data_IF_379841399988
#
_entry.id   IF_379841399988
#
_cell.length_a   1.000
_cell.length_b   1.000
_cell.length_c   1.000
_cell.angle_alpha   90.00
_cell.angle_beta   90.00
_cell.angle_gamma   90.00
#
_symmetry.space_group_name_H-M   'P 1'
#
loop_
_entity.id
_entity.type
_entity.pdbx_description
1 polymer ?
#
# COMPACT_ATOMS: atom_id res chain seq x y z
N UNK A 1 18.01 3.51 32.83
CA UNK A 1 16.56 4.73 33.56
C UNK A 1 16.36 4.73 31.86
N UNK A 2 15.34 5.03 31.51
CA UNK A 2 14.44 4.93 30.40
C UNK A 2 15.28 4.65 29.16
N UNK A 3 14.40 3.37 28.44
CA UNK A 3 14.77 3.27 27.03
C UNK A 3 13.39 3.47 26.53
N UNK A 4 12.31 4.07 27.31
CA UNK A 4 10.90 4.34 27.08
C UNK A 4 10.06 5.43 26.26
N UNK A 5 11.05 6.32 25.78
CA UNK A 5 10.43 7.28 24.36
C UNK A 5 10.82 6.18 23.24
N UNK A 6 9.74 5.19 22.94
CA UNK A 6 9.54 4.27 21.78
C UNK A 6 8.02 5.67 20.82
N UNK A 7 8.60 5.76 20.13
CA UNK A 7 7.94 6.80 19.11
C UNK A 7 6.43 6.72 19.31
N UNK A 8 5.05 7.34 19.91
CA UNK A 8 4.13 7.52 20.33
C UNK A 8 3.34 7.76 18.96
N UNK A 9 4.38 7.65 17.60
CA UNK A 9 3.27 7.46 16.24
C UNK A 9 2.76 7.24 15.49
N UNK A 10 3.05 5.73 16.33
CA UNK A 10 2.61 3.95 15.61
C UNK A 10 1.41 3.36 16.51
N UNK A 11 1.26 4.05 17.39
CA UNK A 11 0.09 3.25 18.22
C UNK A 11 -1.84 3.98 17.76
N UNK A 12 -2.00 2.97 17.00
CA UNK A 12 -3.47 3.07 16.20
C UNK A 12 -5.07 3.24 17.23
N UNK A 13 -4.48 2.45 18.45
CA UNK A 13 -6.06 2.24 19.70
C UNK A 13 -6.30 3.63 19.71
N UNK A 14 -5.85 5.01 19.54
CA UNK A 14 -6.73 6.11 19.88
C UNK A 14 -7.72 6.23 18.39
N UNK A 15 -7.45 6.14 17.93
CA UNK A 15 -7.72 6.24 16.39
C UNK A 15 -9.02 5.07 16.23
N UNK A 16 -8.48 3.60 16.67
CA UNK A 16 -9.77 2.67 16.93
C UNK A 16 -10.88 3.31 17.76
N UNK A 17 -10.76 3.94 19.03
CA UNK A 17 -11.56 4.35 20.01
C UNK A 17 -12.32 5.41 18.51
N UNK A 18 -11.73 6.67 18.24
CA UNK A 18 -12.43 7.28 17.02
C UNK A 18 -13.29 6.68 16.30
N UNK A 19 -12.69 5.40 15.84
CA UNK A 19 -13.62 4.76 14.95
C UNK A 19 -15.21 4.39 15.45
N UNK A 20 -14.78 3.47 16.89
CA UNK A 20 -16.15 3.11 17.30
C UNK A 20 -16.78 4.15 17.79
N UNK A 21 -16.41 5.58 18.56
CA UNK A 21 -17.11 6.29 18.78
C UNK A 21 -17.81 7.17 18.18
N UNK A 22 -17.12 6.98 16.73
CA UNK A 22 -18.11 7.68 15.65
C UNK A 22 -18.70 7.27 14.45
N UNK A 23 -19.34 5.69 14.69
CA UNK A 23 -20.05 5.00 14.24
C UNK A 23 -21.21 5.63 13.96
N UNK A 24 -21.93 5.94 12.66
CA UNK A 24 -22.95 6.33 12.91
C UNK A 24 -24.35 5.84 12.94
N UNK A 25 -24.67 6.42 14.13
CA UNK A 25 -26.28 5.28 14.38
C UNK A 25 -27.45 5.55 13.68
N UNK A 26 -28.02 6.45 12.80
CA UNK A 26 -28.99 6.40 11.97
C UNK A 26 -28.36 5.45 10.47
N UNK A 27 -27.97 4.47 10.18
CA UNK A 27 -27.19 3.84 9.34
C UNK A 27 -27.63 2.05 8.95
N UNK A 28 -27.77 1.81 7.83
CA UNK A 28 -27.46 0.49 8.26
C UNK A 28 -26.69 -0.73 8.82
N UNK A 29 -26.61 -1.87 8.85
CA UNK A 29 -25.70 -2.66 9.41
C UNK A 29 -24.89 -2.81 7.71
N UNK A 30 -24.75 -3.07 7.25
CA UNK A 30 -23.80 -3.13 6.08
C UNK A 30 -23.50 -1.70 5.88
N UNK A 31 -23.85 -0.57 5.78
CA UNK A 31 -23.33 0.70 6.15
C UNK A 31 -22.33 0.84 7.34
N UNK A 32 -22.66 -0.03 8.58
CA UNK A 32 -22.03 0.60 9.68
C UNK A 32 -20.48 -0.85 9.70
N UNK A 33 -20.63 -1.73 8.81
CA UNK A 33 -19.38 -2.46 8.55
C UNK A 33 -18.69 -1.85 6.84
N UNK A 34 -19.66 -1.52 5.99
CA UNK A 34 -18.39 -0.35 5.59
C UNK A 34 -17.66 0.88 6.06
N UNK A 35 -18.50 1.45 6.81
CA UNK A 35 -17.91 2.39 7.97
C UNK A 35 -16.09 2.48 8.34
N UNK A 36 -16.39 0.89 9.25
CA UNK A 36 -15.76 0.24 9.97
C UNK A 36 -14.22 0.15 9.06
N UNK A 37 -15.02 -0.68 7.88
CA UNK A 37 -14.07 -0.76 7.30
C UNK A 37 -12.98 -0.17 6.41
N UNK A 38 -13.64 1.20 5.86
CA UNK A 38 -12.75 2.35 5.28
C UNK A 38 -12.37 2.99 6.80
N UNK A 39 -12.43 3.12 7.48
CA UNK A 39 -11.85 4.39 8.42
C UNK A 39 -10.85 3.47 8.98
N UNK A 40 -10.64 1.79 8.71
CA UNK A 40 -9.99 0.64 9.23
C UNK A 40 -8.58 0.98 8.13
N UNK A 41 -9.05 0.94 7.31
CA UNK A 41 -8.11 0.90 5.89
C UNK A 41 -7.01 2.42 6.16
N UNK A 42 -7.77 3.64 6.53
CA UNK A 42 -7.00 4.56 6.42
C UNK A 42 -5.90 4.19 7.45
N UNK A 43 -6.05 3.73 8.87
CA UNK A 43 -4.65 4.03 9.62
C UNK A 43 -4.13 2.49 9.58
N UNK A 44 -4.00 1.41 8.66
CA UNK A 44 -2.99 0.28 8.91
C UNK A 44 -2.58 0.49 7.48
N UNK A 45 -1.49 -0.18 7.52
CA UNK A 45 -0.18 -0.44 6.56
C UNK A 45 -0.17 -2.02 6.84
N UNK A 46 0.36 -2.70 5.45
CA UNK A 46 0.19 -4.21 5.32
C UNK A 46 1.74 -4.16 5.55
N UNK A 47 1.83 -5.14 7.15
CA UNK A 47 3.65 -5.38 7.32
C UNK A 47 4.26 -6.24 6.32
N UNK A 48 5.18 -5.92 5.43
CA UNK A 48 5.51 -6.55 4.96
C UNK A 48 6.80 -7.58 5.13
N UNK A 49 7.48 -7.58 6.48
CA UNK A 49 8.24 -7.44 7.48
C UNK A 49 7.98 -9.30 6.90
N UNK A 50 6.80 -9.88 6.98
CA UNK A 50 6.41 -11.57 6.57
C UNK A 50 7.29 -12.45 5.67
N UNK A 51 7.65 -11.29 4.43
CA UNK A 51 8.35 -12.03 3.29
C UNK A 51 9.90 -12.46 3.90
N UNK A 52 10.53 -11.23 5.07
CA UNK A 52 11.49 -11.61 5.76
C UNK A 52 11.90 -13.07 6.86
N UNK A 53 10.63 -12.56 7.40
CA UNK A 53 10.77 -13.00 8.96
C UNK A 53 8.94 -13.95 8.56
N UNK A 54 8.69 -15.21 8.51
CA UNK A 54 7.53 -15.38 8.64
C UNK A 54 6.91 -15.60 10.17
N UNK A 55 7.74 -15.31 11.26
CA UNK A 55 7.16 -15.49 12.67
C UNK A 55 6.38 -14.20 12.67
N UNK A 56 6.02 -13.02 12.05
CA UNK A 56 5.70 -11.89 12.14
C UNK A 56 4.18 -12.32 12.36
N UNK A 57 4.09 -13.06 10.88
CA UNK A 57 2.37 -13.45 10.76
C UNK A 57 1.50 -14.11 12.32
N UNK A 58 2.61 -14.48 13.14
CA UNK A 58 2.00 -15.62 13.97
C UNK A 58 2.03 -14.84 15.27
N UNK A 59 2.83 -13.56 15.55
CA UNK A 59 2.31 -12.76 16.81
C UNK A 59 1.08 -12.42 16.81
N UNK A 60 0.45 -12.46 18.41
CA UNK A 60 -0.62 -12.09 18.95
C UNK A 60 -0.83 -10.95 18.99
N UNK A 61 -2.47 -10.52 18.89
CA UNK A 61 -2.49 -9.64 19.36
C UNK A 61 -2.47 -8.73 21.00
N UNK A 62 -1.81 -8.39 21.61
CA UNK A 62 -1.69 -7.98 23.14
C UNK A 62 -2.63 -6.91 23.14
N UNK A 63 -4.17 -7.17 23.38
CA UNK A 63 -4.81 -5.75 23.24
C UNK A 63 -4.57 -5.26 24.91
N UNK A 64 -3.98 -6.39 26.08
CA UNK A 64 -4.04 -5.67 27.13
C UNK A 64 -2.61 -4.48 27.63
N UNK A 65 -1.81 -4.61 26.89
CA UNK A 65 -0.68 -3.73 26.21
C UNK A 65 -1.02 -2.71 25.90
N UNK A 66 -2.10 -2.19 25.51
CA UNK A 66 -2.84 -0.79 25.02
C UNK A 66 -1.93 -0.30 23.95
N UNK A 67 -1.62 -1.06 23.11
CA UNK A 67 -0.61 -0.59 22.21
C UNK A 67 -0.68 -1.48 20.27
N UNK A 68 -1.28 -1.05 19.43
CA UNK A 68 -1.23 -1.85 18.73
C UNK A 68 -0.72 -1.38 17.31
N UNK A 69 0.53 -1.50 16.85
CA UNK A 69 1.10 -0.85 15.69
C UNK A 69 0.05 -0.93 14.41
N UNK A 70 0.51 0.60 13.22
CA UNK A 70 0.31 0.57 12.60
C UNK A 70 -0.18 -0.53 11.16
N UNK A 71 1.58 -1.40 11.64
CA UNK A 71 1.69 -2.60 10.58
C UNK A 71 1.29 -3.27 10.91
N UNK A 72 0.67 -4.86 10.06
CA UNK A 72 0.13 -5.42 10.54
C UNK A 72 -0.35 -6.65 9.60
N UNK A 73 -0.46 -7.62 9.82
CA UNK A 73 -0.62 -8.93 8.48
C UNK A 73 -2.06 -9.40 8.26
N UNK A 74 -2.86 -9.90 6.80
CA UNK A 74 -3.71 -10.03 7.20
C UNK A 74 -4.65 -10.46 8.50
N UNK A 75 -3.75 -11.40 8.94
CA UNK A 75 -4.72 -12.14 10.25
C UNK A 75 -4.92 -11.48 11.17
N UNK A 76 -3.89 -10.35 11.67
CA UNK A 76 -4.34 -9.04 12.81
C UNK A 76 -5.53 -7.75 12.13
N UNK A 77 -5.42 -7.65 10.51
CA UNK A 77 -5.92 -7.00 10.45
C UNK A 77 -7.56 -7.24 10.43
N UNK A 78 -8.11 -8.99 9.88
CA UNK A 78 -8.63 -9.45 10.02
C UNK A 78 -9.95 -9.44 11.23
N UNK A 79 -8.43 -9.97 11.92
CA UNK A 79 -8.94 -10.21 13.64
C UNK A 79 -9.87 -8.91 14.33
N UNK A 80 -8.87 -7.92 13.97
CA UNK A 80 -9.64 -6.22 14.31
C UNK A 80 -10.56 -6.39 13.45
N UNK A 81 -10.84 -6.26 12.63
CA UNK A 81 -12.03 -5.76 11.62
C UNK A 81 -12.99 -6.78 12.49
N UNK A 82 -12.94 -8.28 12.24
CA UNK A 82 -13.91 -9.30 12.69
C UNK A 82 -14.21 -8.79 14.74
N UNK A 83 -13.02 -8.20 15.33
CA UNK A 83 -13.90 -8.14 16.73
C UNK A 83 -14.97 -6.73 16.68
N UNK A 84 -14.22 -6.00 15.74
CA UNK A 84 -14.95 -4.56 16.36
C UNK A 84 -16.55 -4.76 14.86
N UNK A 85 -16.28 -5.77 14.06
CA UNK A 85 -17.64 -6.09 13.27
C UNK A 85 -18.82 -6.78 14.58
N UNK A 86 -18.21 -7.73 15.43
CA UNK A 86 -18.75 -8.55 16.39
C UNK A 86 -19.61 -7.95 17.62
N UNK A 87 -18.65 -6.85 18.02
CA UNK A 87 -18.91 -5.83 19.06
C UNK A 87 -19.90 -4.60 18.83
N UNK A 88 -19.96 -3.94 17.54
CA UNK A 88 -20.34 -3.12 16.92
C UNK A 88 -21.59 -2.62 15.91
N UNK A 89 -21.91 -4.19 14.97
CA UNK A 89 -22.92 -3.87 14.59
C UNK A 89 -23.78 -5.56 15.44
N UNK A 90 -24.97 -5.34 15.57
CA UNK A 90 -26.23 -5.90 16.56
C UNK A 90 -26.33 -7.37 16.02
N UNK A 91 -26.14 -7.12 14.52
CA UNK A 91 -26.94 -8.29 13.91
C UNK A 91 -26.14 -8.65 12.63
N UNK A 92 -24.79 -8.63 12.46
CA UNK A 92 -23.70 -9.30 12.08
C UNK A 92 -23.11 -10.43 12.54
N UNK A 93 -22.71 -11.22 11.83
CA UNK A 93 -21.75 -12.54 12.49
C UNK A 93 -20.61 -12.07 11.70
N UNK A 94 -19.17 -11.80 12.03
CA UNK A 94 -18.05 -12.17 11.22
C UNK A 94 -16.97 -13.26 12.19
N UNK A 95 -16.50 -13.44 11.01
CA UNK A 95 -15.42 -14.99 10.98
C UNK A 95 -14.27 -14.59 10.40
N UNK A 96 -12.65 -15.04 10.37
CA UNK A 96 -11.68 -15.12 9.96
C UNK A 96 -11.66 -16.30 9.08
N UNK A 97 -11.20 -16.44 7.60
CA UNK A 97 -11.46 -17.60 7.49
C UNK A 97 -10.00 -17.22 6.12
N UNK A 98 -9.53 -18.49 5.78
CA UNK A 98 -8.67 -18.91 4.64
C UNK A 98 -9.05 -18.96 3.58
N UNK A 99 -8.25 -17.65 2.85
CA UNK A 99 -8.31 -17.44 0.97
C UNK A 99 -7.21 -17.67 0.37
N UNK A 100 -8.02 -18.59 -1.03
CA UNK A 100 -6.82 -18.91 -1.57
C UNK A 100 -6.65 -17.81 -2.89
N UNK A 101 -6.00 -16.81 -3.20
CA UNK A 101 -5.85 -16.09 -4.16
C UNK A 101 -5.23 -16.75 -5.43
N UNK A 102 -5.65 -16.77 -6.51
CA UNK A 102 -5.74 -17.02 -7.82
C UNK A 102 -4.78 -16.24 -8.00
N UNK A 103 -3.27 -17.09 -8.75
CA UNK A 103 -2.42 -16.69 -9.22
C UNK A 103 -0.98 -15.74 -8.31
N UNK A 104 -1.41 -15.81 -6.94
CA UNK A 104 -0.51 -16.05 -5.81
C UNK A 104 -0.33 -17.00 -5.08
N UNK A 105 1.28 -17.14 -4.78
CA UNK A 105 1.66 -17.81 -4.14
C UNK A 105 2.15 -16.89 -2.54
N UNK A 106 1.47 -17.31 -1.34
CA UNK A 106 2.00 -16.65 -0.46
C UNK A 106 3.00 -17.45 0.79
N UNK A 107 3.74 -17.24 1.15
CA UNK A 107 4.74 -18.32 2.38
C UNK A 107 3.60 -18.93 3.33
N UNK A 108 2.81 -18.30 4.15
CA UNK A 108 1.32 -18.38 4.58
C UNK A 108 -0.04 -18.23 4.06
N UNK A 109 -1.28 -19.28 4.09
CA UNK A 109 -2.50 -18.88 3.68
C UNK A 109 -3.10 -17.54 3.72
N UNK A 110 -3.17 -16.52 3.01
CA UNK A 110 -4.03 -15.41 3.18
C UNK A 110 -5.16 -16.02 3.78
N UNK A 111 -5.72 -14.96 4.96
CA UNK A 111 -7.31 -15.15 5.13
C UNK A 111 -7.79 -13.55 4.94
N UNK A 112 -9.35 -13.48 4.86
CA UNK A 112 -9.91 -12.69 4.84
C UNK A 112 -11.12 -12.61 6.08
N UNK A 113 -12.15 -11.90 6.16
CA UNK A 113 -13.14 -11.87 7.28
C UNK A 113 -14.70 -12.49 6.09
N UNK A 114 -15.35 -13.01 6.40
CA UNK A 114 -16.52 -13.68 6.31
C UNK A 114 -17.53 -12.69 7.02
N UNK A 115 -18.49 -12.28 6.81
CA UNK A 115 -19.91 -11.87 7.63
C UNK A 115 -21.01 -12.00 7.00
N UNK A 116 -22.10 -12.79 7.92
CA UNK A 116 -23.21 -13.26 7.47
C UNK A 116 -23.89 -12.37 8.17
N UNK A 117 -25.05 -11.82 7.41
CA UNK A 117 -25.82 -11.24 7.65
C UNK A 117 -27.39 -11.60 8.07
N UNK A 118 -28.53 -10.51 8.75
CA UNK A 118 -29.64 -11.62 9.30
C UNK A 118 -30.35 -12.23 8.26
N UNK A 119 -30.46 -12.04 6.78
CA UNK A 119 -31.16 -12.49 5.87
C UNK A 119 -30.43 -13.87 5.57
N UNK A 120 -29.50 -14.18 5.61
CA UNK A 120 -28.27 -15.16 5.51
C UNK A 120 -27.48 -14.90 4.32
N UNK A 121 -27.36 -13.88 3.78
CA UNK A 121 -26.56 -12.83 3.31
C UNK A 121 -25.19 -13.08 3.62
N UNK A 122 -24.45 -13.67 2.65
CA UNK A 122 -22.61 -13.92 3.05
C UNK A 122 -22.14 -13.25 2.39
N UNK A 123 -21.48 -12.30 2.91
CA UNK A 123 -20.04 -11.27 2.16
C UNK A 123 -18.93 -11.15 2.54
N UNK A 124 -17.49 -11.39 1.64
CA UNK A 124 -16.17 -11.74 1.72
C UNK A 124 -15.54 -10.16 1.66
N UNK A 125 -15.13 -10.04 2.70
CA UNK A 125 -14.16 -8.94 2.86
C UNK A 125 -12.62 -9.01 3.19
N UNK A 126 -12.02 -8.19 2.55
CA UNK A 126 -10.38 -8.56 2.44
C UNK A 126 -9.68 -7.32 2.59
N UNK A 127 -9.35 -6.53 4.05
CA UNK A 127 -9.13 -5.25 4.01
C UNK A 127 -7.51 -5.08 3.60
N UNK A 128 -7.25 -5.99 4.00
CA UNK A 128 -5.62 -5.96 3.21
C UNK A 128 -5.45 -5.52 1.47
N UNK A 129 -6.40 -6.52 0.91
CA UNK A 129 -6.05 -6.10 -0.28
C UNK A 129 -6.68 -4.78 -0.99
N UNK A 130 -7.57 -4.27 0.13
CA UNK A 130 -7.94 -2.41 0.08
C UNK A 130 -7.42 -1.48 0.33
N UNK A 131 -6.35 -2.02 1.25
CA UNK A 131 -5.97 -0.67 2.12
C UNK A 131 -4.82 0.47 0.86
N UNK A 132 -4.20 0.10 -0.29
CA UNK A 132 -3.95 1.01 -1.13
C UNK A 132 -5.37 1.92 -2.13
N UNK A 133 -6.13 1.08 -1.97
CA UNK A 133 -7.66 1.84 -2.89
C UNK A 133 -8.07 2.70 -1.65
N UNK A 134 -8.19 2.79 -0.21
CA UNK A 134 -8.64 3.18 0.49
C UNK A 134 -8.29 4.81 0.84
N UNK A 135 -6.71 4.34 1.21
CA UNK A 135 -5.57 5.06 1.23
C UNK A 135 -5.62 6.24 0.11
N UNK A 136 -5.71 5.61 -1.24
CA UNK A 136 -5.13 6.60 -2.31
C UNK A 136 -6.68 7.23 -2.63
N UNK A 137 -8.21 6.79 -2.08
CA UNK A 137 -9.53 7.23 -2.44
C UNK A 137 -10.04 6.79 -3.85
N UNK A 138 -9.58 5.49 -4.36
CA UNK A 138 -9.84 4.42 -4.94
C UNK A 138 -11.24 3.58 -4.60
N UNK A 139 -12.38 3.28 -5.33
CA UNK A 139 -12.99 1.82 -5.57
C UNK A 139 -12.33 1.03 -4.55
N UNK A 140 -12.91 0.82 -3.60
CA UNK A 140 -12.66 -0.63 -2.98
C UNK A 140 -13.01 -1.95 -4.00
N UNK A 141 -11.98 -3.01 -4.10
CA UNK A 141 -12.58 -4.06 -5.11
C UNK A 141 -12.54 -5.57 -4.78
N UNK A 142 -12.36 -5.44 -2.79
CA UNK A 142 -12.53 -6.64 -1.89
C UNK A 142 -13.58 -6.36 -1.10
N UNK A 143 -14.36 -5.32 -1.00
CA UNK A 143 -15.51 -5.57 0.07
C UNK A 143 -16.51 -5.84 -0.80
N UNK A 144 -16.65 -7.06 -0.42
CA UNK A 144 -18.22 -8.00 -0.97
C UNK A 144 -18.12 -8.15 -2.34
N UNK A 145 -16.57 -8.11 -3.33
CA UNK A 145 -17.15 -7.95 -4.79
C UNK A 145 -16.63 -9.25 -5.68
N UNK A 146 -16.43 -10.32 -4.63
CA UNK A 146 -15.58 -11.70 -5.02
C UNK A 146 -16.58 -12.58 -4.37
N UNK A 147 -16.63 -13.61 -5.03
CA UNK A 147 -17.16 -15.08 -4.88
C UNK A 147 -15.84 -16.19 -4.82
N UNK A 148 -16.08 -17.03 -4.19
CA UNK A 148 -15.00 -17.92 -4.26
C UNK A 148 -15.27 -19.21 -5.15
N UNK A 149 -14.64 -20.15 -5.26
CA UNK A 149 -15.05 -20.94 -6.57
C UNK A 149 -16.33 -21.94 -6.70
N UNK A 150 -16.98 -21.75 -5.48
CA UNK A 150 -18.26 -22.29 -5.68
C UNK A 150 -19.59 -21.54 -5.08
N UNK A 151 -19.03 -19.88 -5.37
CA UNK A 151 -19.79 -18.97 -5.83
C UNK A 151 -21.00 -19.39 -4.60
N UNK A 152 -20.27 -19.04 -2.85
CA UNK A 152 -21.27 -19.23 -1.72
C UNK A 152 -20.86 -17.62 -0.98
N UNK A 153 -20.75 -16.86 -1.80
CA UNK A 153 -20.62 -15.68 -1.09
C UNK A 153 -21.44 -14.57 -1.75
N UNK A 154 -22.18 -13.68 -1.38
CA UNK A 154 -23.25 -12.61 -2.01
C UNK A 154 -21.98 -11.41 -2.48
N UNK A 155 -22.88 -10.12 -3.72
CA UNK A 155 -21.83 -9.65 -4.13
C UNK A 155 -22.67 -8.07 -4.14
N UNK A 156 -21.73 -7.81 -3.41
CA UNK A 156 -22.17 -5.90 -3.30
C UNK A 156 -21.76 -5.21 -4.77
N UNK A 157 -22.73 -4.73 -4.75
CA UNK A 157 -21.94 -4.07 -6.46
C UNK A 157 -21.28 -2.18 -6.29
N UNK A 158 -20.89 -2.43 -7.10
CA UNK A 158 -19.99 -0.85 -7.45
C UNK A 158 -20.82 0.68 -7.09
N UNK A 159 -21.77 0.35 -7.72
CA UNK A 159 -23.27 1.48 -7.30
C UNK A 159 -23.35 1.77 -5.63
N UNK A 160 -23.88 0.17 -5.16
CA UNK A 160 -23.95 0.15 -4.15
C UNK A 160 -23.30 0.60 -2.80
N UNK A 161 -21.62 0.61 -3.19
CA UNK A 161 -20.51 0.58 -2.40
C UNK A 161 -20.46 2.19 -2.70
N UNK A 162 -20.45 3.04 -3.90
CA UNK A 162 -20.95 4.56 -4.22
C UNK A 162 -21.55 5.25 -3.47
N UNK A 163 -23.00 4.52 -3.25
CA UNK A 163 -24.25 5.17 -2.43
C UNK A 163 -23.98 5.26 -0.99
N UNK A 164 -23.05 4.44 -0.57
CA UNK A 164 -22.72 3.95 0.94
C UNK A 164 -21.80 5.13 1.12
N UNK A 165 -20.55 5.04 0.46
CA UNK A 165 -19.29 6.20 0.75
C UNK A 165 -19.84 7.43 0.46
N UNK A 166 -20.72 7.78 -0.49
CA UNK A 166 -21.65 9.15 -0.47
C UNK A 166 -22.31 9.55 0.53
N UNK A 167 -23.07 8.83 0.98
CA UNK A 167 -24.01 8.98 2.67
C UNK A 167 -22.81 9.24 3.89
N UNK A 168 -22.05 8.25 3.89
CA UNK A 168 -20.47 8.30 4.98
C UNK A 168 -19.86 9.38 4.33
N UNK A 169 -19.61 10.37 3.50
CA UNK A 169 -19.40 11.27 3.45
C UNK A 169 -17.39 10.83 3.14
N UNK A 170 -17.54 9.18 2.52
CA UNK A 170 -15.82 9.38 2.39
C UNK A 170 -15.77 9.56 0.87
N UNK A 171 -16.78 9.75 -0.75
CA UNK A 171 -16.44 10.66 -1.39
C UNK A 171 -17.80 11.43 -1.63
N UNK A 172 -16.76 12.88 -2.31
CA UNK A 172 -17.61 14.22 -2.21
C UNK A 172 -17.55 14.41 -3.76
N UNK A 173 -16.65 14.06 -4.65
CA UNK A 173 -16.30 14.65 -5.79
C UNK A 173 -16.12 13.78 -6.79
N UNK A 174 -16.06 12.65 -6.32
CA UNK A 174 -15.45 11.28 -7.35
C UNK A 174 -14.25 10.87 -6.53
N UNK A 175 -13.78 9.26 -7.35
CA UNK A 175 -13.18 8.43 -6.75
C UNK A 175 -11.97 9.08 -7.27
N UNK A 176 -10.80 8.69 -6.99
CA UNK A 176 -9.01 8.96 -8.02
C UNK A 176 -9.17 8.09 -9.22
N UNK A 177 -9.87 6.57 -9.29
CA UNK A 177 -10.58 6.20 -10.64
C UNK A 177 -10.37 6.88 -11.52
N UNK A 178 -11.45 7.83 -11.21
CA UNK A 178 -12.09 9.17 -12.15
C UNK A 178 -11.09 10.30 -12.42
N UNK A 179 -9.75 10.56 -11.26
CA UNK A 179 -8.96 11.27 -11.66
C UNK A 179 -7.73 10.52 -12.59
N UNK A 180 -7.62 9.32 -12.79
CA UNK A 180 -7.05 8.47 -13.37
C UNK A 180 -7.45 8.19 -14.63
N UNK A 181 -8.51 8.30 -15.02
CA UNK A 181 -9.23 8.25 -16.21
C UNK A 181 -9.24 9.36 -17.11
N UNK A 182 -9.41 10.49 -16.34
CA UNK A 182 -9.34 12.09 -17.15
C UNK A 182 -7.63 11.77 -17.68
N UNK A 183 -6.78 11.97 -16.55
CA UNK A 183 -5.38 12.11 -17.00
C UNK A 183 -4.75 11.09 -17.93
N UNK A 184 -5.71 9.81 -18.20
CA UNK A 184 -5.29 8.84 -18.99
C UNK A 184 -5.72 9.67 -20.73
N UNK A 185 -7.19 10.26 -20.02
CA UNK A 185 -7.89 10.75 -21.74
C UNK A 185 -6.92 12.11 -21.95
N UNK A 186 -6.42 12.86 -20.74
CA UNK A 186 -5.36 13.65 -21.45
C UNK A 186 -4.45 13.59 -21.93
N UNK A 187 -3.55 12.26 -21.71
CA UNK A 187 -2.50 12.41 -22.31
C UNK A 187 -2.43 11.56 -23.62
N UNK A 188 -3.79 10.80 -23.80
CA UNK A 188 -4.00 10.37 -25.09
C UNK A 188 -4.14 11.58 -26.31
N UNK A 189 -4.38 12.58 -25.96
CA UNK A 189 -4.27 14.05 -26.81
C UNK A 189 -2.91 14.74 -27.24
N UNK A 190 -2.16 14.27 -25.98
CA UNK A 190 -1.14 14.82 -26.56
C UNK A 190 -0.34 14.40 -27.65
N UNK A 191 0.77 14.91 -28.53
CA UNK A 191 1.15 15.03 -29.91
C UNK A 191 2.86 14.64 -29.55
N UNK A 192 2.72 12.94 -29.46
CA UNK A 192 4.21 12.65 -29.10
C UNK A 192 4.98 12.15 -30.27
N UNK A 193 4.81 12.92 -31.50
CA UNK A 193 5.08 12.68 -32.98
C UNK A 193 6.70 13.45 -32.71
N UNK A 194 7.70 12.36 -33.40
CA UNK A 194 9.24 13.04 -33.12
C UNK A 194 9.94 12.96 -31.72
N UNK A 195 9.18 12.18 -30.70
CA UNK A 195 9.78 11.78 -29.62
C UNK A 195 10.10 10.45 -29.54
N UNK A 196 11.37 10.58 -29.05
CA UNK A 196 11.63 8.38 -28.03
C UNK A 196 10.85 8.56 -27.34
N UNK A 197 10.72 6.65 -26.89
CA UNK A 197 10.35 6.16 -26.16
C UNK A 197 10.54 6.30 -24.84
N UNK A 198 11.55 6.70 -24.69
CA UNK A 198 11.96 7.14 -23.41
C UNK A 198 11.45 8.88 -23.15
N UNK A 199 11.60 9.66 -23.38
CA UNK A 199 10.91 10.98 -23.30
C UNK A 199 8.93 10.68 -23.07
N UNK A 200 8.26 9.99 -24.12
CA UNK A 200 7.20 9.34 -23.71
C UNK A 200 6.65 9.09 -22.36
N UNK A 201 7.63 8.16 -21.81
CA UNK A 201 7.18 7.39 -20.55
C UNK A 201 8.23 8.76 -19.55
N UNK A 202 8.90 9.16 -20.06
CA UNK A 202 9.40 10.00 -18.61
C UNK A 202 7.84 11.16 -18.43
N UNK A 203 7.61 11.82 -19.66
CA UNK A 203 6.76 12.75 -19.86
C UNK A 203 5.49 12.49 -18.54
N UNK A 204 5.01 10.84 -19.47
CA UNK A 204 4.04 10.43 -18.40
C UNK A 204 3.76 10.09 -16.78
N UNK A 205 5.48 10.08 -16.54
CA UNK A 205 5.52 10.00 -15.49
C UNK A 205 5.34 11.04 -14.84
N UNK A 206 6.25 11.72 -15.05
CA UNK A 206 6.32 12.99 -14.67
C UNK A 206 4.57 13.50 -14.20
N UNK A 207 3.67 13.54 -15.65
CA UNK A 207 2.33 14.21 -15.24
C UNK A 207 1.54 13.57 -14.34
N UNK A 208 1.40 12.44 -14.40
CA UNK A 208 0.91 11.63 -13.28
C UNK A 208 1.31 11.58 -11.56
N UNK A 209 2.65 12.27 -11.39
CA UNK A 209 3.24 12.40 -10.20
C UNK A 209 3.02 13.84 -9.92
N UNK A 210 2.33 14.75 -10.59
CA UNK A 210 1.76 15.99 -11.02
C UNK A 210 0.73 16.16 -10.45
N UNK A 211 -0.03 15.12 -11.11
CA UNK A 211 -1.62 15.06 -10.94
C UNK A 211 -2.20 14.26 -9.74
N UNK A 212 -1.61 13.19 -9.79
CA UNK A 212 -2.13 12.05 -8.73
C UNK A 212 -1.19 11.66 -7.71
N UNK A 213 -0.36 12.06 -7.50
CA UNK A 213 0.46 11.85 -6.46
C UNK A 213 -0.70 11.95 -4.79
N UNK A 214 -0.27 10.77 -4.18
CA UNK A 214 -0.82 10.78 -2.97
C UNK A 214 0.08 9.89 -1.81
N UNK A 215 -0.40 10.61 -0.86
CA UNK A 215 -0.08 10.03 0.51
C UNK A 215 -0.56 8.62 1.27
N UNK A 216 0.37 7.93 1.67
CA UNK A 216 0.04 6.87 2.16
C UNK A 216 0.55 6.38 3.77
N UNK A 217 -0.03 5.18 4.20
CA UNK A 217 0.52 5.41 5.73
C UNK A 217 1.86 4.26 5.85
N UNK A 218 2.11 3.45 4.42
CA UNK A 218 3.07 3.17 4.42
C UNK A 218 3.44 2.64 3.05
N UNK A 219 4.88 2.55 2.77
CA UNK A 219 5.57 2.22 1.63
C UNK A 219 4.70 1.16 0.92
N UNK A 220 3.76 0.10 1.44
CA UNK A 220 3.73 -0.77 0.55
C UNK A 220 2.28 -0.60 -0.16
N UNK A 221 1.27 0.45 0.32
CA UNK A 221 0.37 0.73 -0.54
C UNK A 221 0.81 1.65 -1.55
N UNK A 222 1.72 2.59 -1.60
CA UNK A 222 2.06 3.79 -1.62
C UNK A 222 2.53 2.97 -3.55
N UNK A 223 3.57 1.86 -3.15
CA UNK A 223 4.00 1.20 -3.95
C UNK A 223 2.96 0.40 -5.18
N UNK A 224 2.09 0.01 -4.35
CA UNK A 224 0.93 -0.74 -5.23
C UNK A 224 0.05 0.63 -5.90
N UNK A 225 -0.06 1.40 -5.39
CA UNK A 225 -1.28 2.58 -5.85
C UNK A 225 -0.13 2.80 -7.43
N UNK A 226 1.34 3.16 -7.00
CA UNK A 226 2.26 3.66 -8.30
C UNK A 226 1.64 2.61 -8.93
N UNK A 227 2.06 1.46 -9.45
CA UNK A 227 2.07 0.58 -9.66
C UNK A 227 0.08 0.20 -10.79
N UNK A 228 -0.53 0.71 -9.98
CA UNK A 228 -1.47 0.46 -10.39
C UNK A 228 -1.88 2.00 -11.56
N UNK A 229 -1.64 3.22 -11.12
CA UNK A 229 -1.20 4.25 -12.53
C UNK A 229 -0.41 4.15 -13.64
N UNK A 230 0.81 3.35 -13.29
CA UNK A 230 1.53 2.83 -14.15
C UNK A 230 0.66 2.14 -15.18
N UNK A 231 -0.15 0.87 -14.96
CA UNK A 231 -0.42 -0.07 -15.57
C UNK A 231 -1.53 0.70 -16.12
N UNK A 232 -2.24 1.58 -15.51
CA UNK A 232 -3.97 2.37 -16.53
C UNK A 232 -3.62 3.37 -17.42
N UNK A 233 -2.17 4.54 -17.33
CA UNK A 233 -1.71 5.38 -18.16
C UNK A 233 -0.96 4.97 -18.86
N UNK A 234 -0.13 3.69 -19.00
CA UNK A 234 1.09 3.12 -20.12
C UNK A 234 0.49 2.63 -21.07
N UNK A 235 0.96 2.51 -22.47
CA UNK A 235 0.33 1.61 -23.34
C UNK A 235 0.79 0.50 -23.21
N UNK A 236 0.12 -0.40 -24.11
CA UNK A 236 0.83 -1.77 -24.01
C UNK A 236 2.09 -2.18 -24.04
N UNK A 237 2.66 -1.49 -25.22
CA UNK A 237 3.99 -1.72 -25.30
C UNK A 237 5.18 -0.96 -24.78
N UNK A 238 5.03 -0.11 -23.91
CA UNK A 238 5.18 0.89 -22.43
C UNK A 238 5.00 -0.02 -21.84
N UNK A 239 3.82 -0.97 -21.13
CA UNK A 239 3.96 -1.41 -20.39
C UNK A 239 4.32 -3.01 -19.90
N UNK A 240 5.16 -3.35 -20.93
CA UNK A 240 5.84 -4.65 -21.39
C UNK A 240 7.16 -4.53 -21.44
N UNK A 241 7.49 -3.26 -20.79
CA UNK A 241 9.08 -2.96 -20.52
C UNK A 241 8.92 -2.56 -19.05
N UNK A 242 7.73 -2.46 -18.65
CA UNK A 242 7.63 -1.89 -17.09
C UNK A 242 7.97 -3.22 -16.35
N UNK A 243 9.30 -2.89 -15.18
CA UNK A 243 9.57 -4.32 -14.45
C UNK A 243 9.26 -3.50 -12.77
N UNK A 244 8.80 -4.55 -11.93
CA UNK A 244 9.02 -3.84 -10.40
C UNK A 244 10.00 -4.67 -9.54
N UNK A 245 10.85 -3.85 -8.74
CA UNK A 245 11.45 -4.78 -8.06
C UNK A 245 11.45 -4.08 -6.31
N UNK A 246 11.07 -4.95 -5.46
CA UNK A 246 11.00 -4.50 -3.92
C UNK A 246 12.20 -4.65 -3.58
N UNK A 247 12.70 -3.68 -2.51
CA UNK A 247 14.04 -3.58 -2.17
C UNK A 247 13.39 -3.41 -0.47
N UNK A 248 14.03 -4.58 0.45
CA UNK A 248 13.77 -4.25 1.85
C UNK A 248 15.08 -3.81 2.41
N UNK A 249 14.93 -2.76 3.70
CA UNK A 249 16.00 -2.69 4.69
C UNK A 249 15.78 -3.38 5.92
N UNK A 250 16.05 -4.53 6.59
CA UNK A 250 15.92 -4.57 7.59
C UNK A 250 17.19 -3.91 8.79
N UNK A 251 16.92 -3.31 9.68
CA UNK A 251 17.68 -2.76 11.00
C UNK A 251 16.91 -3.40 11.88
N UNK A 252 17.03 -3.78 13.38
CA UNK A 252 16.52 -4.15 14.43
C UNK A 252 15.04 -3.87 14.83
N UNK A 253 14.68 -2.61 14.36
CA UNK A 253 13.61 -2.01 14.92
C UNK A 253 12.44 -1.48 13.60
N UNK A 254 12.57 -1.78 12.56
CA UNK A 254 11.79 -0.84 11.22
C UNK A 254 12.46 -1.93 10.33
N UNK A 255 11.51 -2.08 9.07
CA UNK A 255 11.83 -2.78 7.85
C UNK A 255 11.29 -1.31 7.01
N UNK A 256 12.32 -0.61 6.43
CA UNK A 256 12.62 0.50 5.57
C UNK A 256 12.04 -0.73 4.16
N UNK A 257 10.90 -0.01 3.32
CA UNK A 257 10.48 -0.84 1.95
C UNK A 257 10.33 0.39 0.99
N UNK A 258 11.28 -0.14 -0.29
CA UNK A 258 11.74 0.78 -1.41
C UNK A 258 10.78 -0.08 -2.24
N UNK A 259 10.29 0.56 -3.56
CA UNK A 259 10.13 0.13 -5.00
C UNK A 259 10.37 0.55 -6.11
N UNK A 260 11.41 -0.36 -6.82
CA UNK A 260 12.42 0.87 -8.58
C UNK A 260 11.40 -0.16 -9.41
N UNK A 261 10.82 0.72 -10.21
CA UNK A 261 10.07 0.51 -11.77
C UNK A 261 11.28 0.78 -12.96
N UNK A 262 11.77 0.27 -13.28
CA UNK A 262 12.78 0.20 -14.38
C UNK A 262 11.53 -0.16 -16.04
N UNK A 263 12.25 0.53 -16.72
CA UNK A 263 12.11 0.63 -18.33
C UNK A 263 12.78 0.03 -18.71
N UNK A 264 13.66 -1.39 -18.98
CA UNK A 264 14.91 -1.95 -19.39
C UNK A 264 15.08 -1.63 -20.72
N UNK A 265 14.09 -1.18 -21.70
CA UNK A 265 14.13 -1.26 -22.93
C UNK A 265 14.91 0.46 -22.93
N UNK A 266 14.67 1.11 -22.66
CA UNK A 266 14.73 2.29 -22.59
C UNK A 266 16.33 2.73 -21.57
N UNK A 267 16.77 2.22 -20.63
CA UNK A 267 17.67 2.33 -19.62
C UNK A 267 17.06 3.85 -18.67
N UNK A 268 15.54 3.51 -18.30
CA UNK A 268 15.12 4.82 -17.70
C UNK A 268 14.62 3.79 -15.95
N UNK A 269 14.72 4.60 -15.24
CA UNK A 269 14.67 3.69 -13.75
C UNK A 269 13.62 4.62 -12.60
N UNK A 270 12.98 4.65 -11.56
CA UNK A 270 12.22 5.30 -10.91
C UNK A 270 12.26 4.40 -9.79
N UNK A 271 12.25 5.37 -8.30
CA UNK A 271 12.84 4.70 -7.28
C UNK A 271 11.42 5.40 -6.38
N UNK A 272 10.64 4.60 -5.77
CA UNK A 272 9.46 5.22 -4.50
C UNK A 272 10.06 4.71 -3.41
N UNK A 273 9.66 5.76 -2.94
CA UNK A 273 9.67 5.75 -1.01
C UNK A 273 8.61 6.62 -0.71
N UNK A 274 8.14 6.15 0.84
CA UNK A 274 6.48 6.85 1.46
C UNK A 274 7.01 8.16 1.75
N UNK A 275 8.37 8.45 2.13
CA UNK A 275 9.01 10.17 2.26
C UNK A 275 9.14 10.86 0.87
N UNK A 276 9.93 10.27 0.42
CA UNK A 276 10.28 11.03 -1.04
C UNK A 276 9.04 11.36 -2.07
N UNK A 277 8.01 9.95 -2.50
CA UNK A 277 7.87 10.21 -2.78
C UNK A 277 8.47 9.19 -4.20
N UNK A 278 7.75 8.96 -5.75
CA UNK A 278 8.49 8.55 -7.02
C UNK A 278 9.56 9.61 -7.51
N UNK A 279 10.27 9.24 -7.49
CA UNK A 279 12.03 9.51 -8.32
C UNK A 279 13.05 8.99 -9.13
N UNK A 280 13.06 9.86 -10.25
CA UNK A 280 14.03 9.44 -11.44
C UNK A 280 15.54 8.67 -10.47
N UNK A 281 16.15 7.92 -11.10
CA UNK A 281 16.94 7.15 -10.68
C UNK A 281 17.81 6.71 -11.59
N UNK A 282 19.09 6.07 -11.16
CA UNK A 282 20.30 5.26 -12.01
C UNK A 282 20.30 3.82 -11.39
N UNK A 283 20.85 3.04 -12.49
CA UNK A 283 21.40 1.41 -12.32
C UNK A 283 22.20 1.45 -11.27
N UNK A 284 23.47 2.69 -11.50
CA UNK A 284 24.52 3.10 -10.16
C UNK A 284 23.66 2.63 -8.93
N UNK A 285 22.70 4.10 -8.20
CA UNK A 285 22.27 4.25 -7.03
C UNK A 285 21.18 2.78 -6.63
N UNK A 286 20.62 2.11 -8.07
CA UNK A 286 20.16 0.79 -7.19
C UNK A 286 21.03 0.09 -6.84
N UNK A 287 22.51 -0.26 -7.71
CA UNK A 287 23.44 -1.12 -7.16
C UNK A 287 24.12 -0.39 -5.82
N UNK A 288 24.21 0.33 -5.75
CA UNK A 288 24.75 1.33 -4.21
C UNK A 288 23.73 0.92 -2.82
N UNK A 289 22.42 1.04 -3.57
CA UNK A 289 21.31 0.48 -2.10
C UNK A 289 21.84 -0.84 -1.77
N UNK A 290 22.10 -1.72 -2.76
CA UNK A 290 22.16 -3.39 -2.52
C UNK A 290 23.04 -3.78 -1.96
N UNK A 291 24.52 -2.45 -2.21
CA UNK A 291 25.80 -2.69 -1.44
C UNK A 291 25.77 -2.07 0.09
N UNK A 292 24.68 -1.33 0.41
CA UNK A 292 24.40 -0.64 1.66
C UNK A 292 23.74 -1.44 2.14
N UNK A 293 23.45 -2.91 1.67
CA UNK A 293 22.58 -3.74 3.44
C UNK A 293 21.30 -3.66 2.50
N UNK A 294 20.77 -3.15 1.32
CA UNK A 294 19.75 -3.21 1.15
C UNK A 294 19.05 -4.47 0.00
N UNK A 295 18.10 -5.76 0.59
CA UNK A 295 17.73 -6.60 0.20
C UNK A 295 16.66 -7.11 -0.64
N UNK A 296 16.45 -7.61 -1.87
CA UNK A 296 15.79 -8.05 -2.54
C UNK A 296 15.89 -9.33 -2.90
N UNK A 297 14.46 -10.23 -3.23
CA UNK A 297 14.46 -11.53 -3.66
C UNK A 297 14.01 -11.85 -5.22
N UNK A 298 14.46 -10.66 -5.96
CA UNK A 298 14.15 -10.71 -7.30
C UNK A 298 15.67 -11.15 -7.87
N UNK A 299 15.53 -11.91 -8.15
CA UNK A 299 16.74 -12.65 -9.04
C UNK A 299 17.57 -12.18 -10.27
N UNK A 300 15.98 -11.40 -11.14
CA UNK A 300 15.76 -10.62 -12.50
C UNK A 300 16.60 -9.35 -12.33
N UNK A 301 17.27 -8.91 -10.94
CA UNK A 301 17.45 -7.51 -10.69
C UNK A 301 18.59 -7.53 -11.22
N UNK A 302 19.32 -8.40 -11.34
CA UNK A 302 20.80 -8.16 -11.59
C UNK A 302 20.86 -8.08 -13.25
N UNK A 303 19.84 -8.23 -14.02
CA UNK A 303 19.72 -7.51 -15.36
C UNK A 303 20.09 -6.20 -15.64
N UNK A 304 19.82 -5.55 -14.43
CA UNK A 304 19.61 -3.92 -14.45
C UNK A 304 21.62 -3.46 -14.31
N UNK A 305 21.79 -4.23 -14.13
CA UNK A 305 23.62 -3.94 -13.36
C UNK A 305 24.62 -4.53 -14.64
N UNK A 306 23.95 -5.26 -15.95
CA UNK A 306 24.87 -5.76 -16.84
C UNK A 306 26.04 -5.05 -17.77
N UNK A 307 25.26 -3.42 -17.57
CA UNK A 307 25.98 -2.51 -18.79
C UNK A 307 27.10 -1.65 -17.55
N UNK A 308 26.81 -2.04 -16.32
CA UNK A 308 27.71 -1.14 -15.40
C UNK A 308 28.94 -1.47 -15.35
N UNK A 309 29.86 -0.55 -15.83
CA UNK A 309 31.22 -0.71 -16.12
C UNK A 309 31.67 -1.10 -14.47
N UNK A 310 33.40 -1.72 -14.06
CA UNK A 310 34.01 -2.25 -12.88
C UNK A 310 34.26 -0.78 -12.23
N UNK A 311 34.22 0.84 -12.98
CA UNK A 311 34.58 1.77 -12.55
C UNK A 311 32.96 2.28 -11.88
N UNK A 312 31.86 2.09 -12.37
CA UNK A 312 30.46 2.13 -11.49
C UNK A 312 30.28 1.30 -11.07
N UNK A 313 30.90 0.10 -10.36
CA UNK A 313 30.63 -0.77 -9.09
C UNK A 313 31.45 -0.24 -7.87
N UNK A 314 32.58 0.06 -8.42
CA UNK A 314 34.07 0.32 -7.33
C UNK A 314 33.66 1.87 -6.49
N UNK A 315 32.96 3.08 -6.98
CA UNK A 315 32.87 3.72 -6.21
C UNK A 315 32.13 3.92 -4.90
N UNK A 316 33.29 3.90 -4.07
CA UNK A 316 33.21 3.98 -2.46
C UNK A 316 33.09 5.55 -2.37
N UNK A 317 32.66 5.95 -1.00
CA UNK A 317 33.16 7.31 -0.39
C UNK A 317 33.05 8.36 -0.95
N UNK A 318 31.34 8.92 -1.21
CA UNK A 318 31.16 10.21 -0.66
C UNK A 318 29.60 10.76 -0.87
N UNK A 319 29.53 11.23 0.16
CA UNK A 319 27.83 12.28 -0.25
C UNK A 319 26.86 11.43 -0.83
N UNK A 320 26.58 10.20 -0.16
CA UNK A 320 24.64 9.79 0.04
C UNK A 320 23.81 11.47 0.62
N UNK A 321 22.90 11.85 -0.21
CA UNK A 321 21.99 13.19 1.02
C UNK A 321 21.24 12.33 1.40
N UNK A 322 20.85 10.91 1.86
CA UNK A 322 20.32 10.81 2.58
C UNK A 322 20.90 9.82 4.04
N UNK A 323 21.75 10.79 4.77
CA UNK A 323 21.96 10.43 6.27
C UNK A 323 20.78 10.16 7.48
N UNK A 324 19.90 9.24 7.52
CA UNK A 324 18.51 9.36 8.09
C UNK A 324 19.36 9.11 9.24
N UNK A 325 20.24 9.70 9.98
CA UNK A 325 20.53 9.64 11.37
C UNK A 325 19.95 11.14 11.85
N UNK A 326 19.21 11.02 12.40
CA UNK A 326 18.94 12.62 13.67
C UNK A 326 19.65 12.54 14.82
N UNK A 327 20.88 12.97 14.92
CA UNK A 327 21.65 13.40 15.50
C UNK A 327 21.31 15.08 15.81
N UNK A 328 20.84 15.44 16.69
CA UNK A 328 20.62 16.69 17.57
C UNK A 328 21.82 17.03 18.17
N UNK A 329 22.80 17.99 17.40
CA UNK A 329 23.98 18.66 18.11
C UNK A 329 23.60 20.21 18.44
N UNK A 330 23.56 19.57 19.66
CA UNK A 330 22.75 21.42 20.29
C UNK A 330 24.50 21.64 19.90
N UNK A 331 24.20 23.64 19.70
CA UNK A 331 25.34 24.18 20.06
C UNK A 331 23.98 25.78 20.31
N UNK A 332 24.19 25.57 21.88
CA UNK A 332 23.59 26.71 21.87
C UNK A 332 24.54 28.40 21.51
N UNK A 333 24.12 29.28 21.06
CA UNK A 333 24.89 30.52 21.31
C UNK A 333 23.49 31.63 22.36
N UNK A 334 23.97 31.75 22.97
CA UNK A 334 23.00 32.77 23.61
C UNK A 334 23.10 34.09 22.65
N UNK A 335 21.87 34.66 22.71
CA UNK A 335 21.67 36.25 23.43
C UNK A 335 20.77 35.88 24.40
#
# INVERSE_FOLDING_TARGET
MDSSVKKNSDNIIPFINLIMCNIPDEITDLEKIRYIYIELGKVFSYDYRIISDESVASEPLDYERNMIGRYKTCYQISDIFTLLVNNFVPNAKAKIIERTIPGRHFSKEHVATEVEMPNHDKFLFDLTLDLYNIQAGLRTEHFGFETDSVSQYDIISQKECKEMDRKLGFVQSGYTNDDIDRVKSELSQVDFSGKTPKEIIEYKITYCKEKLSKNFVGCHEGSRYIYKVLTEVLEPEELRSLKQYNLSYSNTDSINLVSVYGFSDVNLFYLYTGAAGLNKTTPKNIYQLLKNGWKTNSVSIQSIFEDLTEEDKISQDSDFPFSLSGENSNSIKKL
#
